data_IF_106203167391
#
_entry.id   IF_106203167391
#
_cell.length_a   1.000
_cell.length_b   1.000
_cell.length_c   1.000
_cell.angle_alpha   90.00
_cell.angle_beta   90.00
_cell.angle_gamma   90.00
#
_symmetry.space_group_name_H-M   'P 1'
#
loop_
_entity.id
_entity.type
_entity.pdbx_description
1 polymer ?
#
# COMPACT_ATOMS: atom_id res chain seq x y z
N UNK A 1 -8.86 3.57 -28.50
CA UNK A 1 -8.53 4.76 -27.77
C UNK A 1 -10.25 5.34 -26.54
N UNK A 2 -11.37 4.12 -27.07
CA UNK A 2 -12.56 4.52 -26.17
C UNK A 2 -12.96 4.08 -24.77
N UNK A 3 -11.74 2.75 -24.62
CA UNK A 3 -12.46 2.27 -23.32
C UNK A 3 -11.44 3.01 -22.20
N UNK A 4 -10.37 3.84 -22.43
CA UNK A 4 -9.59 4.56 -21.74
C UNK A 4 -10.35 5.84 -21.14
N UNK A 5 -11.29 6.96 -22.14
CA UNK A 5 -11.99 7.90 -21.81
C UNK A 5 -13.09 7.68 -20.96
N UNK A 6 -13.69 6.69 -20.70
CA UNK A 6 -14.79 5.58 -20.90
C UNK A 6 -14.63 5.39 -19.32
N UNK A 7 -13.57 4.80 -19.25
CA UNK A 7 -12.77 4.16 -17.81
C UNK A 7 -12.62 5.86 -16.96
N UNK A 8 -11.97 7.01 -17.07
CA UNK A 8 -11.55 8.10 -16.81
C UNK A 8 -12.90 8.91 -16.84
N UNK A 9 -14.35 8.87 -17.44
CA UNK A 9 -15.15 10.00 -17.18
C UNK A 9 -16.18 8.77 -16.22
N UNK A 10 -16.18 7.67 -16.42
CA UNK A 10 -16.93 6.93 -15.16
C UNK A 10 -16.11 7.06 -13.28
N UNK A 11 -14.53 6.86 -13.64
CA UNK A 11 -13.97 7.43 -12.09
C UNK A 11 -14.28 8.19 -11.67
N UNK A 12 -14.12 9.81 -12.67
CA UNK A 12 -14.72 10.97 -12.24
C UNK A 12 -16.01 11.23 -12.09
N UNK A 13 -16.99 10.62 -12.28
CA UNK A 13 -18.43 11.03 -12.08
C UNK A 13 -18.87 10.53 -11.02
N UNK A 14 -17.58 9.32 -10.08
CA UNK A 14 -17.71 9.26 -8.57
C UNK A 14 -17.07 10.37 -7.76
N UNK A 15 -18.32 11.29 -7.61
CA UNK A 15 -17.56 12.31 -6.41
C UNK A 15 -16.64 12.23 -5.31
N UNK A 16 -16.91 10.72 -4.56
CA UNK A 16 -16.47 9.94 -3.50
C UNK A 16 -14.60 9.79 -3.97
N UNK A 17 -15.05 9.14 -4.79
CA UNK A 17 -13.41 8.25 -5.43
C UNK A 17 -12.83 9.67 -5.91
N UNK A 18 -13.48 10.65 -6.95
CA UNK A 18 -12.55 12.05 -7.05
C UNK A 18 -12.23 12.45 -6.07
N UNK A 19 -12.61 12.94 -5.22
CA UNK A 19 -12.27 13.63 -3.96
C UNK A 19 -11.14 13.69 -3.08
N UNK A 20 -11.41 11.83 -3.21
CA UNK A 20 -10.38 11.15 -2.15
C UNK A 20 -9.35 10.95 -3.28
N UNK A 21 -8.74 11.06 -4.58
CA UNK A 21 -7.99 10.43 -5.59
C UNK A 21 -7.04 12.39 -5.34
N UNK A 22 -7.76 13.56 -5.55
CA UNK A 22 -7.55 14.61 -5.54
C UNK A 22 -6.54 14.60 -3.84
N UNK A 23 -7.25 14.29 -2.69
CA UNK A 23 -6.63 14.26 -1.25
C UNK A 23 -5.62 13.43 -1.35
N UNK A 24 -5.32 12.22 -1.94
CA UNK A 24 -4.14 11.22 -1.60
C UNK A 24 -2.89 12.21 -3.00
N UNK A 25 -3.52 12.73 -4.42
CA UNK A 25 -2.50 13.54 -4.56
C UNK A 25 -1.95 14.79 -3.87
N UNK A 26 -2.47 15.25 -3.40
CA UNK A 26 -2.55 16.43 -2.14
C UNK A 26 -1.62 16.20 -0.91
N UNK A 27 -2.20 15.26 -0.72
CA UNK A 27 -0.81 14.80 0.65
C UNK A 27 0.51 14.26 -0.05
N UNK A 28 0.28 13.58 -0.95
CA UNK A 28 1.64 12.91 -1.41
C UNK A 28 2.35 14.33 -2.04
N UNK A 29 2.10 15.29 -2.60
CA UNK A 29 2.65 16.45 -3.04
C UNK A 29 3.11 17.10 -1.94
N UNK A 30 2.27 17.20 -0.78
CA UNK A 30 2.40 18.10 1.09
C UNK A 30 3.84 17.09 1.37
N UNK A 31 3.76 16.07 1.18
CA UNK A 31 4.98 14.68 1.45
C UNK A 31 6.06 15.13 1.18
N UNK A 32 5.84 14.98 0.11
CA UNK A 32 7.29 15.18 -0.70
C UNK A 32 7.71 16.65 -0.79
N UNK A 33 7.31 17.65 -1.03
CA UNK A 33 7.46 19.25 -1.35
C UNK A 33 7.66 19.95 -0.11
N UNK A 34 6.93 20.29 1.11
CA UNK A 34 6.81 20.77 1.86
C UNK A 34 7.86 20.72 2.69
N UNK A 35 8.44 19.51 2.80
CA UNK A 35 10.12 19.79 3.44
C UNK A 35 11.35 20.31 2.72
N UNK A 36 11.23 21.01 1.57
CA UNK A 36 12.27 21.43 0.85
C UNK A 36 12.11 23.03 1.15
N UNK A 37 10.75 23.17 1.41
CA UNK A 37 10.58 24.78 1.86
C UNK A 37 10.93 25.23 3.17
N UNK A 38 10.33 24.14 4.04
CA UNK A 38 10.66 24.32 5.92
C UNK A 38 11.78 24.24 6.47
N UNK A 39 13.23 23.80 4.99
CA UNK A 39 14.54 23.97 5.92
C UNK A 39 14.75 23.33 7.02
N UNK A 40 13.90 22.99 7.64
CA UNK A 40 14.22 21.77 9.04
C UNK A 40 14.40 20.45 9.04
N UNK A 41 15.28 20.20 9.51
CA UNK A 41 15.67 18.71 9.27
C UNK A 41 15.15 18.10 10.37
N UNK A 42 14.23 17.02 10.01
CA UNK A 42 13.43 16.28 10.74
C UNK A 42 13.98 15.19 12.05
N UNK A 43 15.37 15.30 12.02
CA UNK A 43 16.23 14.52 13.30
C UNK A 43 16.54 15.57 14.03
N UNK A 44 16.71 16.68 13.75
CA UNK A 44 17.70 18.02 14.38
C UNK A 44 16.70 18.22 15.99
N UNK A 45 17.54 17.88 17.18
CA UNK A 45 17.00 18.41 18.19
C UNK A 45 17.21 19.29 18.89
N UNK A 46 16.13 19.91 18.77
CA UNK A 46 15.77 21.82 19.37
C UNK A 46 15.62 21.59 21.38
N UNK A 47 17.51 21.96 21.21
CA UNK A 47 17.12 21.67 23.45
C UNK A 47 16.33 23.00 24.22
N UNK A 48 16.64 24.15 23.52
CA UNK A 48 15.74 25.23 23.44
C UNK A 48 13.86 25.03 23.71
N UNK A 49 13.46 24.63 22.69
CA UNK A 49 12.00 23.99 22.88
C UNK A 49 11.32 23.00 23.73
N UNK A 50 13.18 22.22 23.90
CA UNK A 50 12.39 21.54 24.81
C UNK A 50 11.68 19.61 24.41
N UNK A 51 11.04 18.63 25.19
CA UNK A 51 10.68 17.22 25.31
C UNK A 51 9.07 17.60 25.27
N UNK A 52 9.12 17.06 23.81
CA UNK A 52 6.88 17.09 24.56
C UNK A 52 6.05 18.48 23.99
N UNK A 53 7.29 19.43 23.88
CA UNK A 53 6.72 20.98 24.18
C UNK A 53 5.16 21.12 23.23
N UNK A 54 4.61 21.99 23.64
CA UNK A 54 3.16 22.02 22.94
C UNK A 54 3.33 22.63 21.42
N UNK A 55 2.72 22.91 20.83
CA UNK A 55 2.56 23.36 19.64
C UNK A 55 2.94 24.88 19.21
N UNK A 56 3.67 25.79 18.94
CA UNK A 56 4.07 27.43 19.12
C UNK A 56 4.30 27.64 17.29
N UNK A 57 4.40 29.16 17.64
CA UNK A 57 5.23 29.41 16.08
C UNK A 57 6.45 29.21 15.61
N UNK A 58 7.12 28.43 16.29
CA UNK A 58 8.67 28.10 16.00
C UNK A 58 7.94 26.26 15.74
N UNK A 59 7.43 25.90 16.17
CA UNK A 59 7.10 24.35 15.95
C UNK A 59 5.29 24.03 16.00
N UNK A 60 5.33 24.15 14.42
CA UNK A 60 3.63 24.13 14.49
C UNK A 60 2.49 22.83 14.99
N UNK A 61 3.31 21.86 15.05
CA UNK A 61 2.46 20.38 15.76
C UNK A 61 3.29 20.24 17.24
N UNK A 62 4.06 21.25 17.73
CA UNK A 62 4.91 20.34 19.12
C UNK A 62 6.39 20.11 18.38
N UNK A 63 6.59 19.45 19.75
CA UNK A 63 7.86 18.69 19.28
C UNK A 63 7.64 17.53 20.12
N UNK A 64 8.45 15.97 19.76
CA UNK A 64 8.59 14.86 19.91
C UNK A 64 9.38 14.71 21.49
N UNK A 65 9.91 13.07 21.84
CA UNK A 65 10.57 12.99 22.84
C UNK A 65 11.49 13.27 23.16
N UNK A 66 12.30 13.76 21.71
CA UNK A 66 13.31 14.14 21.94
C UNK A 66 13.85 15.57 21.57
N UNK A 67 12.79 16.31 21.48
CA UNK A 67 12.73 17.69 21.08
C UNK A 67 12.95 18.43 19.84
N UNK A 68 12.51 17.15 18.73
CA UNK A 68 12.31 17.30 17.10
C UNK A 68 11.20 18.03 17.05
N UNK A 69 11.15 18.61 15.79
CA UNK A 69 9.75 19.51 15.67
C UNK A 69 9.28 18.36 15.17
N UNK A 70 7.87 17.94 15.30
CA UNK A 70 6.95 17.06 14.88
C UNK A 70 6.19 17.55 13.65
N UNK A 71 5.93 18.02 12.85
CA UNK A 71 5.41 18.54 11.79
C UNK A 71 6.74 17.98 10.54
N UNK A 72 7.68 18.46 10.62
CA UNK A 72 9.22 17.54 9.81
C UNK A 72 8.87 16.26 9.81
N UNK A 73 9.00 15.70 11.02
CA UNK A 73 8.53 14.52 11.48
C UNK A 73 7.65 13.77 10.92
N UNK A 74 6.65 14.53 10.78
CA UNK A 74 5.33 13.62 10.47
C UNK A 74 5.30 13.65 8.46
N UNK A 75 6.14 14.74 8.23
CA UNK A 75 6.17 14.73 6.64
C UNK A 75 7.10 13.55 6.38
N UNK A 76 7.85 13.10 7.12
CA UNK A 76 9.72 12.84 6.40
C UNK A 76 8.66 11.38 6.89
N UNK A 77 8.32 10.93 7.83
CA UNK A 77 7.71 9.60 8.29
C UNK A 77 6.50 9.56 6.89
N UNK A 78 5.96 10.48 6.65
CA UNK A 78 4.77 10.09 5.25
C UNK A 78 5.40 9.86 4.23
N UNK A 79 6.03 9.95 4.08
CA UNK A 79 7.47 9.07 2.76
C UNK A 79 7.82 7.78 3.13
N UNK A 80 8.06 7.69 3.87
CA UNK A 80 8.29 6.44 4.77
C UNK A 80 6.71 5.48 4.61
N UNK A 81 5.91 5.86 5.42
CA UNK A 81 4.75 4.97 5.23
C UNK A 81 3.90 5.12 4.23
N UNK A 82 4.36 5.97 3.00
CA UNK A 82 3.26 6.25 1.88
C UNK A 82 4.56 5.25 0.90
N UNK A 83 5.42 5.42 1.13
CA UNK A 83 6.95 4.04 0.20
C UNK A 83 6.66 2.76 0.40
N UNK A 84 6.06 2.59 1.98
CA UNK A 84 6.19 1.06 2.22
C UNK A 84 4.86 0.46 1.85
N UNK A 85 4.08 1.51 1.87
CA UNK A 85 2.54 1.04 1.17
C UNK A 85 2.36 0.69 -0.27
N UNK A 86 2.98 1.52 -1.28
CA UNK A 86 2.93 1.38 -2.74
C UNK A 86 3.72 0.53 -2.96
N UNK A 87 5.12 0.47 -2.61
CA UNK A 87 6.42 -0.23 -2.96
C UNK A 87 6.14 -1.92 -2.59
N UNK A 88 5.39 -2.21 -1.33
CA UNK A 88 5.24 -3.46 -1.09
C UNK A 88 3.66 -4.00 -1.92
N UNK A 89 2.85 -3.45 -1.81
CA UNK A 89 1.96 -3.84 -3.20
C UNK A 89 2.27 -3.80 -4.32
N UNK A 90 3.17 -3.06 -5.13
CA UNK A 90 3.78 -3.09 -6.33
C UNK A 90 4.39 -4.54 -6.35
N UNK A 91 5.40 -4.55 -5.35
CA UNK A 91 6.37 -5.54 -5.26
C UNK A 91 5.75 -6.95 -5.74
N UNK A 92 4.60 -7.42 -4.86
CA UNK A 92 3.34 -8.40 -4.41
C UNK A 92 2.40 -8.33 -5.67
N UNK A 93 1.93 -7.12 -6.53
CA UNK A 93 1.76 -7.44 -7.61
C UNK A 93 2.65 -7.83 -8.77
N UNK A 94 3.82 -7.57 -8.88
CA UNK A 94 5.11 -8.31 -9.82
C UNK A 94 5.21 -9.61 -10.00
N UNK A 95 5.14 -9.77 -8.75
CA UNK A 95 6.00 -11.12 -8.74
C UNK A 95 3.90 -12.03 -8.58
N UNK A 96 3.25 -12.00 -7.79
CA UNK A 96 1.45 -12.20 -8.03
C UNK A 96 0.46 -12.38 -9.38
N UNK A 97 1.47 -11.47 -9.88
CA UNK A 97 0.42 -11.30 -11.39
C UNK A 97 1.22 -12.48 -12.31
N UNK A 98 2.32 -12.68 -12.54
CA UNK A 98 2.87 -13.88 -13.51
C UNK A 98 2.89 -14.96 -12.50
N UNK A 99 2.67 -15.31 -11.72
CA UNK A 99 2.74 -16.51 -10.72
C UNK A 99 1.28 -16.99 -10.87
N UNK A 100 0.73 -16.31 -10.95
CA UNK A 100 -1.14 -16.54 -11.14
C UNK A 100 -1.56 -16.84 -12.56
N UNK A 101 -1.11 -16.07 -13.98
CA UNK A 101 -1.22 -16.10 -14.91
C UNK A 101 -0.48 -17.83 -15.08
N UNK A 102 0.83 -17.93 -14.54
CA UNK A 102 1.37 -19.40 -15.14
C UNK A 102 0.59 -20.26 -14.87
N UNK A 103 0.11 -20.77 -13.41
CA UNK A 103 -0.29 -21.68 -12.81
C UNK A 103 -1.70 -21.48 -13.45
N UNK A 104 -2.69 -20.31 -13.86
CA UNK A 104 -4.41 -20.34 -14.12
C UNK A 104 -4.03 -21.02 -16.07
N UNK A 105 -3.16 -20.35 -16.39
CA UNK A 105 -2.57 -20.56 -18.32
C UNK A 105 -2.45 -22.44 -18.75
N UNK A 106 -1.28 -23.05 -18.01
CA UNK A 106 -0.89 -23.70 -18.17
C UNK A 106 -1.33 -25.01 -17.36
N UNK A 107 -1.69 -24.91 -16.13
CA UNK A 107 -2.41 -25.95 -15.01
C UNK A 107 -1.42 -27.22 -14.95
N UNK A 108 -2.07 -28.01 -14.65
CA UNK A 108 -0.68 -29.14 -14.12
C UNK A 108 0.17 -29.33 -12.76
N UNK A 109 1.16 -29.26 -13.01
CA UNK A 109 2.18 -29.68 -12.29
C UNK A 109 2.74 -27.91 -11.86
N UNK A 110 2.33 -26.55 -12.62
CA UNK A 110 2.46 -25.41 -12.61
C UNK A 110 1.63 -24.73 -11.35
N UNK A 111 0.08 -25.16 -11.69
CA UNK A 111 -0.75 -24.86 -10.85
C UNK A 111 -0.67 -25.63 -9.69
N UNK A 112 -0.51 -26.81 -9.31
CA UNK A 112 -0.35 -27.60 -8.21
C UNK A 112 0.60 -26.57 -7.28
N UNK A 113 2.26 -26.57 -7.67
CA UNK A 113 3.12 -25.77 -6.57
C UNK A 113 3.02 -24.57 -6.34
N UNK A 114 2.19 -23.90 -7.40
CA UNK A 114 2.16 -22.11 -7.35
C UNK A 114 0.65 -22.31 -6.06
N UNK A 115 -0.14 -23.04 -6.30
CA UNK A 115 -1.31 -22.76 -5.39
C UNK A 115 -0.96 -23.25 -4.02
N UNK A 116 -0.36 -24.66 -4.36
CA UNK A 116 0.01 -25.20 -2.58
C UNK A 116 0.89 -24.13 -2.09
N UNK A 117 2.13 -23.08 -2.76
CA UNK A 117 2.76 -22.23 -1.78
C UNK A 117 1.63 -21.11 -1.54
N UNK A 118 0.94 -20.77 -2.30
CA UNK A 118 0.16 -19.80 -1.53
C UNK A 118 -0.86 -20.33 -0.70
N UNK A 119 -1.48 -21.88 -0.77
CA UNK A 119 -1.90 -22.12 0.41
C UNK A 119 -0.88 -22.06 1.67
N UNK A 120 0.06 -22.36 1.45
CA UNK A 120 1.47 -22.69 2.71
C UNK A 120 1.11 -21.19 3.32
N UNK A 121 1.67 -19.83 2.60
CA UNK A 121 1.74 -18.73 2.70
C UNK A 121 0.25 -18.12 3.49
N UNK A 122 -0.63 -18.43 2.98
CA UNK A 122 -1.95 -17.87 3.44
C UNK A 122 -2.57 -18.67 4.85
N UNK A 123 -1.95 -19.81 5.14
CA UNK A 123 -2.10 -20.80 6.03
C UNK A 123 -1.78 -19.79 7.25
N UNK A 124 -0.82 -19.21 7.68
CA UNK A 124 -0.45 -18.46 9.09
C UNK A 124 -0.72 -16.87 8.81
N UNK A 125 -1.15 -16.49 10.30
CA UNK A 125 -1.38 -15.27 10.31
C UNK A 125 -0.37 -14.30 9.48
N UNK A 126 -0.33 -13.32 8.75
CA UNK A 126 0.32 -12.66 7.97
C UNK A 126 1.70 -11.74 8.77
N UNK A 127 0.29 -11.46 9.89
CA UNK A 127 1.39 -10.12 10.46
C UNK A 127 2.18 -11.09 11.45
N UNK A 128 2.36 -12.20 12.49
CA UNK A 128 3.32 -13.20 12.44
C UNK A 128 3.82 -13.03 11.70
N UNK A 129 3.98 -13.45 10.61
CA UNK A 129 5.32 -14.17 9.56
C UNK A 129 5.80 -12.81 9.10
N UNK A 130 5.21 -11.61 9.16
CA UNK A 130 5.74 -10.36 8.81
C UNK A 130 7.09 -9.84 10.05
N UNK A 131 6.57 -9.99 10.91
CA UNK A 131 6.93 -9.89 12.53
C UNK A 131 8.33 -10.60 12.64
N UNK A 132 8.25 -12.29 12.45
CA UNK A 132 9.18 -13.28 12.06
C UNK A 132 10.55 -12.56 11.44
N UNK A 133 10.10 -12.67 10.39
CA UNK A 133 11.10 -11.94 9.10
C UNK A 133 11.60 -10.83 9.44
N UNK A 134 10.74 -9.72 9.79
CA UNK A 134 11.46 -8.54 10.15
C UNK A 134 12.84 -8.40 10.98
N UNK A 135 12.28 -9.30 12.49
CA UNK A 135 13.44 -9.71 13.49
C UNK A 135 14.06 -10.74 12.90
N UNK A 136 14.12 -11.28 12.34
CA UNK A 136 15.32 -11.95 11.22
C UNK A 136 16.24 -10.94 10.53
N UNK A 137 15.59 -9.98 9.54
CA UNK A 137 16.14 -9.72 8.86
C UNK A 137 16.96 -7.91 9.22
N UNK A 138 16.48 -7.70 10.43
CA UNK A 138 16.55 -6.53 10.36
C UNK A 138 15.57 -5.30 10.69
N UNK A 139 14.99 -4.02 11.64
CA UNK A 139 14.14 -3.14 10.85
C UNK A 139 14.99 -1.92 9.90
N UNK A 140 14.70 -2.44 8.49
CA UNK A 140 14.84 -1.77 7.45
C UNK A 140 13.61 -1.19 6.98
N UNK A 141 13.58 -0.10 6.44
CA UNK A 141 12.62 0.45 5.01
C UNK A 141 12.66 -1.17 3.67
N UNK A 142 13.74 -1.07 3.30
CA UNK A 142 13.61 -1.89 2.33
C UNK A 142 13.07 -3.34 2.70
N UNK A 143 13.79 -4.16 4.10
CA UNK A 143 12.93 -5.08 4.84
C UNK A 143 11.96 -5.36 4.52
N UNK A 144 11.19 -4.27 5.32
CA UNK A 144 9.64 -4.13 5.57
C UNK A 144 9.20 -4.17 4.49
N UNK A 145 9.40 -3.66 3.04
CA UNK A 145 8.89 -3.28 1.46
C UNK A 145 9.07 -4.59 1.35
N UNK A 146 10.40 -5.47 1.21
CA UNK A 146 10.66 -6.66 0.62
C UNK A 146 9.53 -7.91 1.72
N UNK A 147 9.51 -8.03 2.73
CA UNK A 147 9.08 -9.01 3.58
C UNK A 147 7.19 -8.79 3.28
N UNK A 148 6.40 -7.61 3.33
CA UNK A 148 5.31 -7.44 3.22
C UNK A 148 4.73 -7.54 1.95
N UNK A 149 5.27 -7.24 0.57
CA UNK A 149 5.69 -7.37 -0.80
C UNK A 149 6.05 -8.49 -1.12
N UNK A 150 6.58 -9.12 -0.17
CA UNK A 150 7.10 -10.94 -0.85
C UNK A 150 6.15 -11.59 0.17
N UNK A 151 5.63 -11.51 0.98
CA UNK A 151 4.12 -12.39 1.68
C UNK A 151 3.19 -12.01 0.38
N UNK A 152 2.95 -10.66 0.37
CA UNK A 152 1.96 -10.11 -0.31
C UNK A 152 1.37 -10.85 -1.93
N UNK A 153 2.15 -11.08 -2.19
CA UNK A 153 2.07 -12.11 -3.55
C UNK A 153 1.23 -12.78 -4.34
N UNK A 154 1.22 -14.23 -2.68
CA UNK A 154 -0.01 -15.26 -2.81
C UNK A 154 -1.06 -14.91 -3.02
N UNK A 155 -1.81 -13.72 -2.17
CA UNK A 155 -3.26 -13.28 -2.72
C UNK A 155 -3.08 -12.52 -3.88
N UNK A 156 -2.50 -12.04 -4.86
CA UNK A 156 -2.50 -11.11 -6.18
C UNK A 156 -3.02 -12.64 -7.18
N UNK A 157 -1.37 -13.34 -6.70
CA UNK A 157 -1.55 -14.74 -7.55
C UNK A 157 -2.84 -16.18 -7.71
N UNK A 158 -3.71 -15.66 -6.50
CA UNK A 158 -4.32 -16.00 -6.15
C UNK A 158 -6.01 -15.88 -7.29
N UNK A 159 -5.71 -14.12 -6.66
CA UNK A 159 -6.79 -13.55 -7.84
C UNK A 159 -6.51 -13.54 -9.38
N UNK A 160 -5.16 -13.90 -10.15
CA UNK A 160 -5.15 -13.84 -11.17
C UNK A 160 -5.75 -15.19 -11.26
N UNK A 161 -4.75 -16.44 -11.24
CA UNK A 161 -4.98 -17.88 -11.48
C UNK A 161 -6.59 -17.71 -11.19
N UNK A 162 -7.23 -17.53 -10.23
CA UNK A 162 -9.19 -17.43 -10.82
C UNK A 162 -9.73 -16.92 -12.21
N UNK A 163 -9.35 -15.82 -11.89
CA UNK A 163 -9.60 -14.76 -13.43
C UNK A 163 -9.10 -15.33 -14.50
N UNK A 164 -7.71 -15.85 -14.75
CA UNK A 164 -7.11 -16.50 -15.63
C UNK A 164 -8.32 -18.06 -16.27
N UNK A 165 -8.59 -18.68 -15.04
CA UNK A 165 -9.27 -19.91 -15.57
C UNK A 165 -10.46 -19.58 -15.76
N UNK A 166 -11.29 -18.59 -15.45
CA UNK A 166 -12.82 -18.00 -16.10
C UNK A 166 -12.62 -17.93 -17.30
N UNK A 167 -11.26 -16.74 -17.67
CA UNK A 167 -11.03 -15.81 -19.08
C UNK A 167 -11.00 -17.36 -20.10
N UNK A 168 -10.05 -18.60 -19.75
CA UNK A 168 -9.65 -19.73 -20.68
C UNK A 168 -10.25 -20.34 -21.10
N UNK A 169 -12.01 -20.02 -20.79
CA UNK A 169 -12.91 -20.87 -20.98
C UNK A 169 -13.86 -20.07 -21.88
N UNK A 170 -13.57 -18.60 -22.11
CA UNK A 170 -14.24 -17.69 -22.93
C UNK A 170 -14.22 -17.85 -23.81
N UNK A 171 -15.21 -17.45 -24.56
CA UNK A 171 -15.73 -17.88 -26.37
C UNK A 171 -14.92 -17.06 -27.04
N UNK A 172 -14.25 -15.94 -26.21
CA UNK A 172 -13.48 -14.96 -27.66
C UNK A 172 -12.06 -15.59 -26.99
N UNK A 173 -11.40 -16.48 -25.83
CA UNK A 173 -10.65 -16.87 -26.07
C UNK A 173 -10.29 -18.04 -27.60
N UNK A 174 -11.42 -18.94 -27.13
CA UNK A 174 -11.79 -20.19 -28.48
C UNK A 174 -11.65 -19.55 -29.35
N UNK A 175 -12.61 -18.33 -30.20
CA UNK A 175 -12.41 -17.30 -31.39
C UNK A 175 -10.93 -17.48 -31.70
N UNK A 176 -10.14 -16.21 -30.79
CA UNK A 176 -8.58 -16.06 -30.87
C UNK A 176 -8.08 -17.33 -31.09
N UNK A 177 -8.22 -18.60 -30.89
CA UNK A 177 -7.54 -19.72 -30.91
C UNK A 177 -7.71 -20.28 -32.16
N UNK A 178 -9.56 -20.30 -32.61
CA UNK A 178 -9.72 -20.85 -33.83
C UNK A 178 -9.39 -19.83 -35.25
N UNK A 179 -8.59 -18.45 -35.00
CA UNK A 179 -8.32 -17.61 -35.72
C UNK A 179 -6.61 -18.06 -35.64
N UNK A 180 -6.25 -19.26 -35.45
CA UNK A 180 -4.70 -19.48 -35.35
C UNK A 180 -4.05 -18.54 -34.54
N UNK A 181 -4.80 -17.70 -33.39
CA UNK A 181 -3.31 -17.25 -32.33
C UNK A 181 -2.54 -18.48 -31.53
N UNK A 182 -1.65 -17.80 -30.97
CA UNK A 182 -0.34 -18.67 -30.54
C UNK A 182 -0.91 -18.20 -29.38
N UNK A 183 -0.45 -19.80 -27.81
CA UNK A 183 -0.59 -19.04 -26.49
C UNK A 183 -0.33 -18.14 -26.28
N UNK A 184 0.81 -17.54 -26.58
CA UNK A 184 1.75 -16.43 -26.07
C UNK A 184 0.81 -14.94 -26.59
N UNK A 185 0.30 -15.16 -27.96
CA UNK A 185 -0.97 -14.01 -28.07
C UNK A 185 -1.92 -14.08 -27.30
N UNK A 186 -2.25 -15.46 -27.01
CA UNK A 186 -3.67 -15.61 -26.21
C UNK A 186 -3.60 -14.98 -24.90
N UNK A 187 -2.50 -15.26 -24.38
CA UNK A 187 -1.85 -14.96 -22.83
C UNK A 187 -1.75 -13.36 -22.71
N UNK A 188 -1.04 -12.80 -23.35
CA UNK A 188 -0.28 -11.22 -23.69
C UNK A 188 -1.18 -10.45 -23.92
N UNK A 189 -2.04 -10.86 -24.92
CA UNK A 189 -3.00 -9.73 -25.51
C UNK A 189 -4.68 -10.02 -25.40
N UNK A 190 -5.02 -11.29 -24.70
CA UNK A 190 -6.29 -11.68 -24.81
C UNK A 190 -6.85 -12.06 -23.22
N UNK A 191 -6.14 -12.71 -22.53
CA UNK A 191 -6.32 -13.11 -21.24
C UNK A 191 -5.85 -12.06 -19.99
N UNK A 192 -4.55 -11.94 -20.35
CA UNK A 192 -3.55 -10.67 -19.17
C UNK A 192 -4.22 -9.36 -19.32
N UNK A 193 -4.42 -9.00 -20.15
CA UNK A 193 -5.66 -7.20 -19.90
C UNK A 193 -6.82 -6.88 -18.93
N UNK A 194 -7.41 -8.36 -19.28
CA UNK A 194 -8.72 -9.19 -18.51
C UNK A 194 -8.56 -9.08 -16.86
N UNK A 195 -7.55 -9.80 -16.67
CA UNK A 195 -7.30 -10.46 -15.67
C UNK A 195 -6.77 -9.45 -14.57
N UNK A 196 -6.04 -8.36 -15.19
CA UNK A 196 -5.11 -7.71 -14.08
C UNK A 196 -6.20 -6.32 -14.02
N UNK A 197 -7.53 -6.11 -14.40
CA UNK A 197 -8.15 -5.21 -14.26
C UNK A 197 -8.71 -5.36 -12.41
N UNK A 198 -8.80 -6.45 -12.29
CA UNK A 198 -9.19 -6.39 -10.68
C UNK A 198 -8.19 -6.39 -9.69
N UNK A 199 -6.93 -6.93 -10.32
CA UNK A 199 -5.57 -6.46 -9.33
C UNK A 199 -5.53 -5.41 -8.86
N UNK A 200 -5.57 -4.13 -10.36
CA UNK A 200 -5.47 -2.87 -10.12
C UNK A 200 -6.79 -2.26 -9.51
N UNK A 201 -7.83 -2.71 -9.57
CA UNK A 201 -8.96 -2.32 -8.20
C UNK A 201 -8.75 -3.03 -6.77
N UNK A 202 -7.90 -3.51 -6.71
CA UNK A 202 -7.19 -4.32 -5.54
C UNK A 202 -6.18 -3.67 -4.70
N UNK A 203 -5.42 -2.62 -5.53
CA UNK A 203 -4.50 -2.52 -5.33
C UNK A 203 -4.42 -1.42 -4.22
N UNK A 204 -5.34 -0.43 -3.73
CA UNK A 204 -5.40 0.64 -3.24
C UNK A 204 -5.55 -0.45 -1.77
N UNK A 205 -6.41 -1.61 -1.34
CA UNK A 205 -6.32 -1.80 -0.63
C UNK A 205 -5.01 -2.67 0.09
N UNK A 206 -4.30 -3.42 -0.56
CA UNK A 206 -3.12 -3.67 -0.69
C UNK A 206 -1.94 -2.58 0.00
N UNK A 207 -2.29 -1.28 -0.05
CA UNK A 207 -1.53 -0.45 -0.29
C UNK A 207 -2.23 -0.14 1.79
N UNK A 208 -3.33 0.28 1.80
CA UNK A 208 -3.69 0.27 3.08
C UNK A 208 -2.48 -0.83 3.43
N UNK A 209 -3.32 -1.52 3.73
CA UNK A 209 -2.87 -3.39 4.52
C UNK A 209 -1.41 -3.06 4.71
N UNK A 210 -0.74 -2.66 3.90
CA UNK A 210 1.34 -2.33 3.74
C UNK A 210 0.85 -1.20 4.86
N UNK A 211 0.73 -0.58 5.35
CA UNK A 211 0.66 0.55 5.85
C UNK A 211 0.55 0.52 7.29
N UNK A 212 -1.07 -0.41 7.18
CA UNK A 212 -0.91 -0.69 8.79
C UNK A 212 -0.61 -1.86 9.13
N UNK A 213 0.46 -2.99 8.47
CA UNK A 213 1.02 -3.62 8.69
C UNK A 213 2.61 -2.83 8.95
N UNK A 214 3.05 -2.41 8.38
CA UNK A 214 4.29 -1.35 8.90
C UNK A 214 3.87 -0.46 10.05
N UNK A 215 2.86 0.03 10.77
CA UNK A 215 2.15 0.84 12.12
C UNK A 215 2.10 -0.02 12.82
N UNK A 216 1.91 -1.33 12.68
CA UNK A 216 1.72 -2.24 13.68
C UNK A 216 3.02 -2.91 14.31
N UNK A 217 4.05 -3.31 13.05
CA UNK A 217 5.32 -3.80 13.93
C UNK A 217 6.26 -2.47 14.62
N UNK A 218 5.73 -1.36 14.28
CA UNK A 218 6.59 -0.07 14.93
C UNK A 218 5.59 -0.10 16.46
N UNK A 219 4.26 -0.18 16.07
CA UNK A 219 3.49 -0.10 17.52
C UNK A 219 4.42 -1.88 18.72
N UNK A 220 4.79 -2.52 17.89
CA UNK A 220 5.18 -4.12 18.58
C UNK A 220 6.68 -3.61 18.66
N UNK A 221 7.27 -2.62 18.51
CA UNK A 221 8.66 -1.94 18.53
C UNK A 221 9.48 -2.93 17.72
N UNK A 222 9.28 -3.30 16.76
CA UNK A 222 10.12 -4.09 15.85
C UNK A 222 10.02 -3.77 14.55
N UNK A 223 9.16 -2.49 14.21
CA UNK A 223 9.31 -1.42 13.35
C UNK A 223 10.80 -0.47 13.15
N UNK A 224 10.35 0.45 12.47
CA UNK A 224 11.66 1.34 11.94
C UNK A 224 12.19 2.22 12.85
N UNK A 225 13.47 1.98 13.44
CA UNK A 225 13.88 2.63 14.76
C UNK A 225 14.59 3.94 14.56
N UNK A 226 14.79 5.05 15.11
CA UNK A 226 14.84 6.00 15.44
C UNK A 226 16.51 5.99 15.15
N UNK A 227 16.82 7.28 14.06
CA UNK A 227 16.24 8.44 13.73
C UNK A 227 14.73 8.12 12.63
N UNK A 228 15.01 7.35 12.12
CA UNK A 228 13.75 7.35 10.54
C UNK A 228 12.25 7.32 11.81
N UNK A 229 11.49 8.22 10.99
CA UNK A 229 10.31 8.62 10.98
C UNK A 229 9.10 7.78 10.45
N UNK A 230 8.35 7.35 10.82
CA UNK A 230 7.08 6.51 10.41
C UNK A 230 5.69 7.01 10.66
N UNK A 231 4.45 7.08 9.92
CA UNK A 231 3.49 7.58 10.82
C UNK A 231 3.08 6.54 12.29
N UNK A 232 3.96 5.12 12.06
CA UNK A 232 3.26 4.43 12.35
C UNK A 232 4.26 4.40 13.86
N UNK A 233 5.73 4.69 13.79
CA UNK A 233 6.46 4.73 15.37
C UNK A 233 6.25 6.08 15.53
N UNK A 234 5.70 7.12 15.12
CA UNK A 234 5.78 8.31 15.86
C UNK A 234 4.69 8.34 16.50
N UNK A 235 3.47 7.40 16.16
CA UNK A 235 2.13 6.94 16.56
C UNK A 235 2.40 6.23 18.22
N UNK A 236 3.53 5.32 17.65
CA UNK A 236 4.05 4.08 18.79
C UNK A 236 4.77 5.12 20.03
N UNK A 237 5.74 6.14 20.05
CA UNK A 237 6.43 6.87 20.81
C UNK A 237 5.40 7.66 21.65
N UNK A 238 4.42 7.98 21.25
CA UNK A 238 3.15 8.79 22.21
C UNK A 238 2.17 8.05 22.83
N UNK A 239 2.74 6.34 23.01
CA UNK A 239 1.87 5.47 23.71
C UNK A 239 1.44 5.74 25.19
N UNK A 240 2.70 6.15 25.86
CA UNK A 240 2.42 6.54 27.28
C UNK A 240 1.59 7.19 27.62
N UNK A 241 1.02 6.36 28.54
CA UNK A 241 -0.38 7.17 29.31
C UNK A 241 -0.25 8.49 29.68
N UNK A 242 0.81 9.04 29.84
CA UNK A 242 0.49 10.49 30.26
C UNK A 242 0.35 11.39 29.17
N UNK A 243 1.32 10.51 28.04
CA UNK A 243 1.25 11.41 26.67
C UNK A 243 0.42 10.97 26.12
N UNK A 244 -0.34 10.52 25.65
CA UNK A 244 -1.95 9.83 25.04
C UNK A 244 -2.75 10.90 26.02
N UNK A 245 -2.87 11.19 27.07
CA UNK A 245 -3.98 11.88 28.07
C UNK A 245 -3.56 13.28 28.02
N UNK A 246 -2.27 13.77 27.79
CA UNK A 246 -2.12 15.81 27.85
C UNK A 246 -1.70 15.75 26.74
N UNK A 247 -1.34 15.29 25.76
CA UNK A 247 -0.45 15.95 24.50
C UNK A 247 -0.87 15.44 23.21
N UNK A 248 -2.08 15.53 22.92
CA UNK A 248 -3.01 15.07 22.17
C UNK A 248 -2.23 15.55 20.38
N UNK A 249 -1.50 16.21 20.61
CA UNK A 249 -0.46 16.74 19.93
C UNK A 249 0.45 15.87 18.80
N UNK A 250 0.78 15.26 19.85
CA UNK A 250 2.35 14.35 19.68
C UNK A 250 1.51 12.77 19.00
N UNK A 251 0.10 12.13 19.22
CA UNK A 251 -0.10 10.89 18.31
C UNK A 251 -1.71 11.70 17.15
N UNK A 252 -2.52 12.35 17.49
CA UNK A 252 -3.56 12.75 16.59
C UNK A 252 -3.15 12.71 15.40
N UNK A 253 -2.00 13.63 14.75
CA UNK A 253 -1.46 14.16 14.05
C UNK A 253 -1.34 13.31 12.95
N UNK A 254 -0.29 12.33 13.40
CA UNK A 254 0.03 10.85 12.39
C UNK A 254 -0.68 9.93 12.50
N UNK A 255 -1.89 9.97 13.18
CA UNK A 255 -2.65 8.51 13.16
C UNK A 255 -3.71 8.86 12.66
N UNK A 256 -4.56 10.58 12.30
CA UNK A 256 -5.28 10.87 11.39
C UNK A 256 -4.68 10.76 10.09
N UNK A 257 -3.65 11.03 9.40
CA UNK A 257 -2.74 11.02 8.37
C UNK A 257 -3.15 9.17 7.83
N UNK A 258 -3.09 8.51 8.81
CA UNK A 258 -3.07 7.11 8.85
C UNK A 258 -4.39 6.43 8.39
N UNK A 259 -5.50 7.00 9.36
CA UNK A 259 -7.12 7.08 9.35
C UNK A 259 -7.31 7.84 7.70
N UNK A 260 -6.71 8.92 6.99
CA UNK A 260 -7.38 9.56 5.86
C UNK A 260 -6.81 8.89 4.71
N UNK A 261 -5.36 8.48 4.74
CA UNK A 261 -5.01 7.49 3.68
C UNK A 261 -5.62 6.82 3.32
N UNK A 262 -6.20 5.94 4.50
CA UNK A 262 -6.55 4.76 4.47
C UNK A 262 -7.99 4.61 3.68
N UNK A 263 -8.67 5.91 4.33
CA UNK A 263 -9.97 5.78 3.77
C UNK A 263 -10.29 6.61 2.21
N UNK A 264 -9.01 7.66 2.08
CA UNK A 264 -9.31 8.11 0.24
C UNK A 264 -8.87 6.46 0.12
N UNK A 265 -7.64 6.10 0.09
CA UNK A 265 -7.43 4.91 -0.72
C UNK A 265 -8.37 3.59 -0.89
N UNK A 266 -9.35 3.56 0.13
CA UNK A 266 -10.55 2.80 -0.13
C UNK A 266 -11.56 2.98 -0.83
N UNK A 267 -11.97 4.30 -1.39
CA UNK A 267 -12.78 5.20 -1.54
C UNK A 267 -12.24 5.26 -3.23
N UNK A 268 -11.08 5.29 -3.39
CA UNK A 268 -10.56 5.01 -4.70
C UNK A 268 -10.64 3.89 -5.06
N UNK A 269 -10.34 3.13 -4.52
CA UNK A 269 -10.32 1.14 -4.92
C UNK A 269 -11.81 1.19 -5.46
N UNK A 270 -12.81 1.92 -4.78
CA UNK A 270 -14.26 1.26 -5.05
C UNK A 270 -14.53 2.17 -6.18
N UNK A 271 -14.32 3.15 -6.79
CA UNK A 271 -13.85 4.30 -7.99
C UNK A 271 -13.54 3.52 -8.66
N UNK A 272 -12.37 2.94 -8.67
CA UNK A 272 -11.88 1.96 -9.41
C UNK A 272 -12.17 0.84 -10.18
N UNK A 273 -12.93 -0.23 -8.97
CA UNK A 273 -13.78 -1.34 -9.49
C UNK A 273 -15.07 -0.77 -10.01
N UNK A 274 -15.53 0.14 -10.05
CA UNK A 274 -16.89 0.53 -10.83
C UNK A 274 -16.33 0.82 -12.51
N UNK A 275 -15.32 1.59 -12.12
CA UNK A 275 -14.79 2.00 -13.39
C UNK A 275 -14.47 0.68 -14.68
N UNK A 276 -13.67 -0.18 -13.65
CA UNK A 276 -13.03 -1.70 -14.49
C UNK A 276 -14.21 -2.24 -14.61
N UNK A 277 -15.91 -2.17 -14.22
CA UNK A 277 -16.74 -3.09 -14.08
C UNK A 277 -16.90 -3.52 -15.68
N UNK A 278 -16.87 -4.50 -16.53
CA UNK A 278 -17.41 -4.68 -17.72
C UNK A 278 -19.09 -4.86 -18.21
N UNK A 279 -19.67 -4.86 -16.63
CA UNK A 279 -21.25 -4.64 -16.89
C UNK A 279 -21.55 -3.52 -17.07
N UNK A 280 -20.77 -2.51 -16.64
CA UNK A 280 -20.86 -1.07 -16.81
C UNK A 280 -20.92 -0.08 -18.48
N UNK A 281 -20.41 -0.92 -18.59
CA UNK A 281 -20.41 -0.49 -20.78
C UNK A 281 -21.52 -0.65 -21.35
#
# INVERSE_FOLDING_TARGET
MKPLRYFWRVFWSDRRAAAAAVFLLAEILLVLLLPLFLGQDPNVTDRTAGFWAPPSPAHLLGTDEAGRDLLSRLLAGGRVSLLVGFASAALGGVLGVPLGLLAGYKGGKWEYWIMRACDTFQSFPSILLVLAMVTLLGPSVWNIILVIGGLGWASVARLVYSGTLSAKKAEYVEASRALGATDREILFRTILPNVVAPVWASLPLKVVRAILSESSLSFLGVGLRTPQASWGNLTQSAMELVTLTTRPWAWLPPGLCIVATGLALLLVGEGLRKALNPRNR
#
